data_IF_613843739580
#
_entry.id   IF_613843739580
#
_cell.length_a   1.000
_cell.length_b   1.000
_cell.length_c   1.000
_cell.angle_alpha   90.00
_cell.angle_beta   90.00
_cell.angle_gamma   90.00
#
_symmetry.space_group_name_H-M   'P 1'
#
loop_
_entity.id
_entity.type
_entity.pdbx_description
1 polymer ?
#
# COMPACT_ATOMS: atom_id res chain seq x y z
N UNK A 1 -1.97 -12.11 -4.19
CA UNK A 1 -2.84 -11.59 -3.48
C UNK A 1 -3.60 -10.33 -4.36
N UNK A 2 -5.09 -9.67 -3.68
CA UNK A 2 -5.43 -8.81 -4.31
C UNK A 2 -5.88 -7.26 -3.40
N UNK A 3 -5.83 -6.77 -4.41
CA UNK A 3 -6.15 -4.97 -3.65
C UNK A 3 -7.93 -4.72 -4.52
N UNK A 4 -8.39 -4.05 -3.52
CA UNK A 4 -9.41 -3.57 -3.41
C UNK A 4 -9.56 -2.09 -4.66
N UNK A 5 -10.99 -1.79 -5.05
CA UNK A 5 -11.00 -0.71 -5.93
C UNK A 5 -11.60 0.50 -5.61
N UNK A 6 -11.93 0.72 -4.64
CA UNK A 6 -12.46 1.14 -3.54
C UNK A 6 -11.85 2.75 -3.71
N UNK A 7 -12.63 3.97 -4.04
CA UNK A 7 -12.34 5.28 -4.54
C UNK A 7 -11.90 6.30 -2.65
N UNK A 8 -11.03 7.42 -3.03
CA UNK A 8 -11.28 7.88 -1.69
C UNK A 8 -12.74 8.14 -1.04
N UNK A 9 -13.75 8.31 -1.63
CA UNK A 9 -15.23 8.70 -1.02
C UNK A 9 -15.74 7.19 -0.54
N UNK A 10 -15.54 6.09 -0.75
CA UNK A 10 -15.94 4.99 -0.11
C UNK A 10 -15.01 4.98 1.39
N UNK A 11 -13.91 5.51 1.84
CA UNK A 11 -13.29 6.18 3.08
C UNK A 11 -14.21 6.77 3.83
N UNK A 12 -13.78 6.58 5.15
CA UNK A 12 -14.12 7.63 6.45
C UNK A 12 -13.29 6.96 7.63
N UNK A 13 -13.36 7.69 8.42
CA UNK A 13 -12.95 7.85 10.23
C UNK A 13 -13.35 6.23 10.47
N UNK A 14 -14.57 5.22 10.64
CA UNK A 14 -14.80 4.40 11.34
C UNK A 14 -15.40 3.74 10.23
N UNK A 15 -15.05 1.94 10.29
CA UNK A 15 -16.06 0.88 9.89
C UNK A 15 -14.78 -0.45 10.76
N UNK A 16 -15.06 -1.19 9.82
CA UNK A 16 -14.31 -2.85 10.79
C UNK A 16 -12.79 -2.80 10.02
N UNK A 17 -12.58 -2.70 8.31
CA UNK A 17 -11.66 -2.90 7.69
C UNK A 17 -10.88 -1.46 7.74
N UNK A 18 -9.85 -1.59 7.49
CA UNK A 18 -8.92 -0.47 7.02
C UNK A 18 -8.43 -0.54 6.11
N UNK A 19 -8.24 0.34 5.20
CA UNK A 19 -7.92 0.51 3.52
C UNK A 19 -6.41 1.37 3.62
N UNK A 20 -5.51 0.84 2.65
CA UNK A 20 -4.27 1.20 2.26
C UNK A 20 -4.32 1.71 0.74
N UNK A 21 -4.75 3.54 0.59
CA UNK A 21 -5.18 3.94 -0.30
C UNK A 21 -3.76 4.33 -1.11
N UNK A 22 -3.59 4.30 -2.23
CA UNK A 22 -2.07 4.49 -2.62
C UNK A 22 -2.04 5.92 -2.67
N UNK A 23 -2.86 6.86 -2.78
CA UNK A 23 -2.35 8.26 -2.19
C UNK A 23 -1.89 8.69 -1.13
N UNK A 24 -2.03 7.46 0.03
CA UNK A 24 -1.72 7.82 1.36
C UNK A 24 -0.47 7.32 1.33
N UNK A 25 -0.27 6.08 0.80
CA UNK A 25 1.86 5.57 1.00
C UNK A 25 1.98 6.42 -0.52
N UNK A 26 2.11 7.13 -1.06
CA UNK A 26 2.72 8.16 -1.89
C UNK A 26 3.28 9.13 -0.87
N UNK A 27 2.58 9.93 -0.22
CA UNK A 27 2.42 11.23 0.69
C UNK A 27 2.64 11.20 2.43
N UNK A 28 1.43 10.53 3.07
CA UNK A 28 1.52 10.13 3.80
C UNK A 28 2.39 9.43 5.14
N UNK A 29 2.69 8.07 4.59
CA UNK A 29 3.55 6.78 5.27
C UNK A 29 5.16 7.08 4.48
N UNK A 30 5.88 7.01 5.89
CA UNK A 30 6.96 6.77 5.53
C UNK A 30 6.98 5.53 4.55
N UNK A 31 8.16 4.55 4.57
CA UNK A 31 8.91 3.36 4.33
C UNK A 31 7.84 1.71 5.11
N UNK A 32 7.76 2.11 6.33
CA UNK A 32 7.57 1.64 7.12
C UNK A 32 6.22 1.90 7.73
N UNK A 33 4.93 1.20 7.52
CA UNK A 33 3.83 1.86 8.46
C UNK A 33 3.88 0.43 9.46
N UNK A 34 3.48 1.61 10.58
CA UNK A 34 3.24 0.90 11.89
C UNK A 34 1.20 1.00 11.69
N UNK A 35 1.03 -0.43 11.99
CA UNK A 35 -0.42 -0.75 11.09
C UNK A 35 -1.60 -0.19 12.88
N UNK A 36 -0.64 0.35 13.71
CA UNK A 36 -1.42 1.15 14.73
C UNK A 36 -1.49 2.74 14.82
N UNK A 37 -0.95 3.32 13.40
CA UNK A 37 -1.19 4.61 13.23
C UNK A 37 -3.24 4.61 13.18
N UNK A 38 -3.25 5.32 13.90
CA UNK A 38 -5.01 5.83 13.90
C UNK A 38 -5.21 6.64 12.62
N UNK A 39 -4.58 7.19 11.72
CA UNK A 39 -4.83 7.86 11.03
C UNK A 39 -5.13 7.09 9.48
N UNK A 40 -4.67 5.70 9.51
CA UNK A 40 -5.29 4.92 8.79
C UNK A 40 -6.63 5.02 8.34
N UNK A 41 -7.10 5.56 7.18
CA UNK A 41 -8.79 5.19 6.72
C UNK A 41 -9.60 4.17 7.11
N UNK A 42 -10.96 3.85 6.74
CA UNK A 42 -11.28 3.13 6.97
C UNK A 42 -12.45 2.90 5.92
N UNK A 43 -12.68 1.48 5.68
CA UNK A 43 -13.50 1.24 4.40
C UNK A 43 -14.93 1.69 5.21
N UNK A 44 -16.28 2.08 4.62
CA UNK A 44 -17.50 2.64 4.94
C UNK A 44 -17.99 1.16 5.12
N UNK A 45 -18.95 0.80 6.21
CA UNK A 45 -19.23 -0.17 6.47
C UNK A 45 -20.33 -0.58 5.18
N UNK A 46 -20.20 -2.00 4.82
CA UNK A 46 -20.64 -2.79 3.56
C UNK A 46 -20.34 -2.76 2.36
N UNK A 47 -19.10 -1.78 2.43
CA UNK A 47 -18.02 -1.26 1.15
C UNK A 47 -16.90 -2.53 0.91
N UNK A 48 -16.72 -2.92 2.08
CA UNK A 48 -15.54 -4.44 2.37
C UNK A 48 -15.95 -5.15 1.45
N UNK A 49 -14.63 -5.66 0.60
CA UNK A 49 -14.66 -7.07 0.42
C UNK A 49 -14.55 -8.47 1.12
N UNK A 50 -15.04 -9.32 0.67
CA UNK A 50 -15.13 -10.65 1.84
C UNK A 50 -14.35 -11.48 0.75
N UNK A 51 -14.08 -11.42 -0.22
CA UNK A 51 -13.33 -12.06 -0.73
C UNK A 51 -11.54 -11.84 -0.97
N UNK A 52 -10.81 -10.82 -0.12
CA UNK A 52 -10.20 -10.51 -0.28
C UNK A 52 -9.01 -10.98 0.75
N UNK A 53 -7.54 -11.52 0.62
CA UNK A 53 -7.15 -11.52 2.20
C UNK A 53 -6.45 -10.61 2.56
N UNK A 54 -6.42 -10.48 3.91
CA UNK A 54 -6.06 -9.09 4.89
C UNK A 54 -4.93 -9.40 4.85
N UNK A 55 -3.92 -7.86 5.07
CA UNK A 55 -2.90 -8.06 5.31
C UNK A 55 -1.72 -8.36 5.94
N UNK A 56 -1.13 -9.20 6.11
CA UNK A 56 -0.27 -9.64 7.47
C UNK A 56 1.56 -8.62 7.64
N UNK A 57 1.93 -8.94 8.93
CA UNK A 57 3.43 -8.49 8.82
C UNK A 57 4.02 -8.83 8.09
N UNK A 58 4.69 -7.30 7.48
CA UNK A 58 5.93 -8.08 6.38
C UNK A 58 5.38 -7.92 5.13
N UNK A 59 3.75 -7.92 4.99
CA UNK A 59 3.53 -7.79 3.47
C UNK A 59 4.19 -6.00 2.99
N UNK A 60 4.65 -6.07 1.71
CA UNK A 60 4.94 -4.55 1.06
C UNK A 60 3.34 -3.89 0.23
N UNK A 61 3.09 -3.06 0.01
CA UNK A 61 2.30 -2.40 -0.59
C UNK A 61 2.86 -1.21 -1.51
N UNK A 62 2.76 -0.77 -2.93
CA UNK A 62 3.64 -0.64 -3.93
C UNK A 62 2.23 0.21 -4.64
N UNK A 63 2.88 1.81 -4.59
CA UNK A 63 1.61 2.57 -5.12
C UNK A 63 2.23 2.30 -6.49
N UNK A 64 1.03 2.00 -7.79
CA UNK A 64 1.31 1.52 -9.19
C UNK A 64 1.17 2.93 -9.86
N UNK A 65 0.71 3.95 -9.32
CA UNK A 65 0.13 5.33 -10.28
C UNK A 65 0.19 6.38 -9.25
N UNK A 66 1.30 7.28 -9.86
CA UNK A 66 1.37 8.36 -9.49
C UNK A 66 1.72 10.00 -10.67
N UNK A 67 1.14 11.13 -9.84
CA UNK A 67 1.21 11.91 -11.01
C UNK A 67 2.93 12.48 -11.36
N UNK A 68 3.83 11.86 -10.93
CA UNK A 68 5.05 11.95 -11.14
C UNK A 68 6.00 10.79 -11.14
N UNK A 69 7.50 10.71 -10.72
CA UNK A 69 8.21 9.58 -10.96
C UNK A 69 8.24 8.90 -9.94
N UNK A 70 7.36 9.36 -8.60
CA UNK A 70 7.17 9.11 -7.17
C UNK A 70 6.62 7.58 -7.24
N UNK A 71 6.08 6.88 -8.32
CA UNK A 71 5.05 5.99 -8.95
C UNK A 71 6.12 4.65 -8.56
N UNK A 72 5.70 3.96 -7.58
CA UNK A 72 6.13 2.61 -7.06
C UNK A 72 6.61 2.58 -5.74
N UNK A 73 6.62 3.83 -5.18
CA UNK A 73 6.69 4.41 -3.74
C UNK A 73 6.44 2.68 -3.09
N UNK A 74 6.72 2.66 -1.97
CA UNK A 74 6.66 1.30 -1.37
C UNK A 74 6.63 1.41 0.09
N UNK A 75 5.43 1.12 0.89
CA UNK A 75 5.86 0.40 2.26
C UNK A 75 5.72 -0.67 2.98
N UNK A 76 6.56 -0.66 3.68
CA UNK A 76 6.51 -2.47 4.77
C UNK A 76 5.30 -2.52 5.99
N UNK A 77 4.56 -3.41 6.31
CA UNK A 77 3.33 -3.26 7.35
C UNK A 77 3.99 -3.74 8.22
N UNK A 78 3.81 -3.13 9.66
CA UNK A 78 4.05 -4.08 10.76
C UNK A 78 3.24 -3.57 11.66
N UNK A 79 2.94 -4.71 13.10
CA UNK A 79 2.37 -4.34 13.88
C UNK A 79 0.96 -4.64 13.69
N UNK A 80 0.41 -5.40 12.97
CA UNK A 80 -1.13 -5.17 12.58
C UNK A 80 -1.77 -5.70 13.29
N UNK A 81 -1.33 -6.65 14.27
CA UNK A 81 -1.91 -7.09 15.83
C UNK A 81 -3.34 -7.87 15.23
N UNK A 82 -3.91 -8.90 14.62
CA UNK A 82 -5.37 -8.99 14.36
C UNK A 82 -6.50 -7.86 13.77
N UNK A 83 -6.27 -7.11 13.34
CA UNK A 83 -6.77 -5.66 12.51
C UNK A 83 -6.50 -6.27 10.96
N UNK A 84 -7.78 -6.05 10.37
CA UNK A 84 -8.69 -6.42 8.98
C UNK A 84 -7.89 -5.26 8.15
N UNK A 85 -7.13 -5.36 7.53
CA UNK A 85 -6.21 -4.19 6.59
C UNK A 85 -6.62 -4.88 4.98
N UNK A 86 -7.00 -3.73 4.12
CA UNK A 86 -6.99 -4.51 2.80
C UNK A 86 -6.27 -3.64 1.92
N UNK A 87 -5.09 -4.34 1.01
CA UNK A 87 -4.65 -3.06 -0.26
C UNK A 87 -5.95 -2.17 -1.06
N UNK A 88 -5.47 -1.22 -1.08
CA UNK A 88 -6.53 0.05 -1.71
C UNK A 88 -6.27 -0.33 -2.93
N UNK A 89 -6.95 0.98 -3.99
CA UNK A 89 -7.17 1.32 -5.07
C UNK A 89 -5.42 1.95 -5.87
N UNK A 90 -5.18 1.48 -6.61
CA UNK A 90 -3.92 1.71 -7.50
C UNK A 90 -2.64 1.34 -6.18
N UNK A 91 -2.63 -0.04 -5.54
CA UNK A 91 -1.75 -0.70 -4.67
C UNK A 91 -1.43 -2.05 -5.64
N UNK A 92 0.20 -2.30 -5.64
CA UNK A 92 0.23 -3.84 -5.76
C UNK A 92 0.67 -4.23 -4.35
N UNK A 93 -0.63 -5.65 -3.68
CA UNK A 93 0.20 -6.17 -2.60
C UNK A 93 1.38 -7.12 -3.03
N UNK A 94 2.46 -7.43 -2.05
CA UNK A 94 3.23 -8.46 -2.40
C UNK A 94 3.55 -8.73 -0.63
N UNK A 95 3.50 -10.03 -0.91
CA UNK A 95 4.04 -11.05 0.08
C UNK A 95 5.03 -11.59 -0.20
N UNK A 96 6.22 -11.63 0.94
CA UNK A 96 7.51 -12.10 0.36
C UNK A 96 7.05 -13.94 0.54
N UNK A 97 8.01 -14.55 -0.53
CA UNK A 97 7.89 -16.20 -0.13
C UNK A 97 9.15 -16.29 0.53
N UNK A 98 9.70 -15.63 0.99
CA UNK A 98 11.17 -15.94 1.41
C UNK A 98 10.99 -14.86 3.35
N UNK A 99 11.27 -15.24 4.32
CA UNK A 99 11.92 -14.01 5.75
C UNK A 99 13.05 -13.40 5.00
N UNK A 100 12.48 -12.17 5.22
CA UNK A 100 13.43 -11.44 5.47
C UNK A 100 13.95 -10.46 6.47
N UNK A 101 14.54 -9.70 7.46
CA UNK A 101 15.05 -9.00 8.19
C UNK A 101 14.14 -8.08 8.48
N UNK A 102 13.01 -7.74 9.42
CA UNK A 102 12.06 -6.77 9.43
C UNK A 102 12.44 -5.37 9.07
N UNK A 103 11.59 -4.23 8.38
CA UNK A 103 11.91 -3.09 8.08
C UNK A 103 13.01 -3.34 6.59
N UNK A 104 13.11 -4.63 5.98
CA UNK A 104 14.60 -4.20 4.98
C UNK A 104 13.81 -4.01 3.62
N UNK A 105 12.97 -4.77 3.09
CA UNK A 105 11.95 -4.44 1.79
C UNK A 105 11.49 -3.11 2.08
N UNK A 106 11.02 -2.52 2.98
CA UNK A 106 10.27 -1.70 3.19
C UNK A 106 11.38 -0.26 2.88
N UNK A 107 12.26 -0.62 3.14
CA UNK A 107 13.90 0.43 3.17
C UNK A 107 14.26 0.10 1.87
N UNK A 108 14.60 -0.89 1.77
CA UNK A 108 15.07 -1.24 0.23
C UNK A 108 14.33 -0.65 -0.80
N UNK A 109 13.06 -0.93 -0.96
CA UNK A 109 12.82 -0.86 -2.62
C UNK A 109 12.04 0.30 -2.61
N UNK A 110 12.43 1.35 -1.72
CA UNK A 110 12.46 3.23 -1.60
C UNK A 110 13.99 3.71 -1.76
N UNK A 111 14.95 3.09 -2.27
CA UNK A 111 16.09 3.04 -2.71
C UNK A 111 16.34 3.98 -4.26
N UNK A 112 16.58 4.90 -4.09
CA UNK A 112 17.32 5.04 -5.72
C UNK A 112 17.44 3.81 -6.38
N UNK A 113 18.34 3.24 -5.88
CA UNK A 113 19.00 1.71 -6.30
C UNK A 113 18.20 1.34 -7.12
N UNK A 114 17.12 0.84 -6.14
CA UNK A 114 15.88 -0.05 -6.43
C UNK A 114 14.76 0.92 -7.53
N UNK A 115 14.36 1.76 -7.38
CA UNK A 115 13.39 2.73 -8.09
C UNK A 115 13.76 3.22 -9.54
N UNK A 116 15.29 3.49 -9.37
CA UNK A 116 15.66 3.71 -10.75
C UNK A 116 15.38 2.34 -11.65
N UNK A 117 15.12 1.19 -11.43
CA UNK A 117 14.89 -0.23 -12.09
C UNK A 117 13.37 0.00 -12.83
N UNK A 118 12.63 0.30 -12.25
CA UNK A 118 11.30 1.12 -12.53
C UNK A 118 10.53 2.40 -13.65
N UNK A 119 11.48 3.21 -13.40
CA UNK A 119 11.61 4.76 -14.27
C UNK A 119 11.61 3.99 -15.67
N UNK A 120 12.59 3.01 -16.29
CA UNK A 120 12.23 2.53 -17.71
C UNK A 120 10.78 2.12 -17.99
N UNK A 121 9.63 1.51 -17.30
CA UNK A 121 8.92 0.82 -17.15
C UNK A 121 7.64 2.11 -17.01
N UNK A 122 7.79 2.82 -16.64
CA UNK A 122 6.63 4.26 -16.39
C UNK A 122 5.95 4.33 -17.50
N UNK A 123 4.78 4.42 -17.57
CA UNK A 123 3.76 4.75 -18.99
C UNK A 123 3.25 6.02 -18.36
N UNK A 124 2.66 6.68 -19.55
CA UNK A 124 1.36 7.95 -19.03
C UNK A 124 2.56 9.30 -19.20
N UNK A 125 1.42 10.58 -19.20
CA UNK A 125 2.02 11.77 -19.65
C UNK A 125 1.45 12.95 -18.38
N UNK A 126 0.54 12.90 -17.80
CA UNK A 126 0.05 13.56 -16.57
C UNK A 126 -0.01 12.86 -15.16
N UNK A 127 -0.33 11.25 -15.40
CA UNK A 127 -0.32 10.40 -14.69
C UNK A 127 0.80 9.20 -14.80
N UNK A 128 1.87 9.37 -14.42
CA UNK A 128 2.66 7.63 -14.39
C UNK A 128 2.02 6.32 -13.78
N UNK A 129 2.13 5.50 -14.29
CA UNK A 129 1.71 3.82 -13.57
C UNK A 129 2.85 3.00 -14.09
N UNK A 130 3.41 1.84 -13.65
CA UNK A 130 3.94 0.43 -13.52
C UNK A 130 2.92 -0.92 -13.65
#
# INVERSE_FOLDING_TARGET
MQNNTLSRAELDATGDVLDIHYGDVLIKYGSILDATDNTIPHIISGHESTNYDYLQDGDIIVADTAEDETVGKTIELLNISGRKIEAGLHTVPCRPLFPFASMYLGYYMNTPHYHKQLVPLMQGIKVLSI
#
